data_IF_302027132633
#
_entry.id   IF_302027132633
#
_cell.length_a   1.000
_cell.length_b   1.000
_cell.length_c   1.000
_cell.angle_alpha   90.00
_cell.angle_beta   90.00
_cell.angle_gamma   90.00
#
_symmetry.space_group_name_H-M   'P 1'
#
loop_
_entity.id
_entity.type
_entity.pdbx_description
1 polymer ?
#
# COMPACT_ATOMS: atom_id res chain seq x y z
N UNK A 1 -9.79 -8.72 12.60
CA UNK A 1 -8.51 -8.92 11.71
C UNK A 1 -7.67 -9.28 12.87
N UNK A 2 -7.05 -10.01 13.00
CA UNK A 2 -6.03 -10.82 13.49
C UNK A 2 -4.83 -10.34 13.43
N UNK A 3 -3.64 -9.92 13.95
CA UNK A 3 -2.28 -9.33 13.45
C UNK A 3 -1.51 -10.00 13.87
N UNK A 4 -0.55 -11.34 13.64
CA UNK A 4 0.63 -11.77 14.40
C UNK A 4 1.85 -11.20 14.02
N UNK A 5 2.88 -10.64 15.22
CA UNK A 5 4.01 -9.81 14.66
C UNK A 5 5.30 -11.47 15.45
N UNK A 6 6.65 -11.18 14.54
CA UNK A 6 7.25 -12.57 14.69
C UNK A 6 8.97 -12.21 14.10
N UNK A 7 9.74 -12.75 14.42
CA UNK A 7 10.72 -13.00 14.30
C UNK A 7 10.91 -13.50 12.63
N UNK A 8 11.66 -13.26 12.08
CA UNK A 8 12.41 -13.68 10.99
C UNK A 8 12.51 -14.91 10.87
N UNK A 9 13.29 -15.29 11.64
CA UNK A 9 13.26 -16.77 11.83
C UNK A 9 12.48 -17.40 12.82
N UNK A 10 11.69 -17.28 13.43
CA UNK A 10 10.06 -17.74 13.29
C UNK A 10 9.39 -18.04 12.30
N UNK A 11 9.33 -16.92 11.68
CA UNK A 11 8.82 -16.59 10.44
C UNK A 11 9.23 -18.16 9.31
N UNK A 12 10.33 -18.18 9.08
CA UNK A 12 11.00 -19.30 7.99
C UNK A 12 10.56 -20.41 8.49
N UNK A 13 10.75 -21.13 10.07
CA UNK A 13 10.98 -22.31 10.98
C UNK A 13 9.06 -22.45 10.38
N UNK A 14 8.04 -21.58 10.48
CA UNK A 14 6.66 -21.77 10.44
C UNK A 14 6.03 -21.19 9.55
N UNK A 15 6.60 -20.71 7.98
CA UNK A 15 6.26 -20.49 7.03
C UNK A 15 4.89 -20.73 6.68
N UNK A 16 4.75 -22.62 6.36
CA UNK A 16 3.28 -23.07 6.05
C UNK A 16 2.52 -22.42 6.71
N UNK A 17 2.37 -23.09 7.96
CA UNK A 17 1.37 -22.71 9.06
C UNK A 17 0.84 -21.33 9.33
N UNK A 18 1.93 -20.27 9.09
CA UNK A 18 1.57 -18.71 9.09
C UNK A 18 0.88 -18.56 7.88
N UNK A 19 0.92 -19.38 6.58
CA UNK A 19 -0.07 -19.25 5.21
C UNK A 19 -1.47 -20.03 5.24
N UNK A 20 -1.38 -20.79 6.36
CA UNK A 20 -2.80 -21.49 6.64
C UNK A 20 -3.87 -20.10 7.13
N UNK A 21 -2.70 -19.55 8.21
CA UNK A 21 -3.40 -18.67 9.04
C UNK A 21 -3.75 -17.20 8.33
N UNK A 22 -3.24 -16.72 7.34
CA UNK A 22 -3.06 -15.68 6.55
C UNK A 22 -4.13 -16.40 5.70
N UNK A 23 -4.42 -17.49 5.46
CA UNK A 23 -5.60 -17.61 4.08
C UNK A 23 -6.92 -17.68 5.17
N UNK A 24 -6.64 -17.70 6.52
CA UNK A 24 -7.88 -17.84 7.37
C UNK A 24 -8.26 -15.84 7.63
N UNK A 25 -7.81 -15.38 7.36
CA UNK A 25 -8.03 -13.36 7.33
C UNK A 25 -7.00 -13.14 8.21
N UNK A 26 -5.85 -13.97 8.93
CA UNK A 26 -4.99 -13.31 9.46
C UNK A 26 -3.50 -12.26 8.60
N UNK A 27 -3.60 -11.16 9.41
CA UNK A 27 -2.03 -10.84 9.08
C UNK A 27 -0.60 -11.12 9.66
N UNK A 28 0.27 -11.12 9.24
CA UNK A 28 1.82 -11.61 9.36
C UNK A 28 2.82 -10.82 9.33
N UNK A 29 3.01 -9.86 10.04
CA UNK A 29 4.02 -9.06 10.35
C UNK A 29 5.47 -9.80 10.79
N UNK A 30 6.88 -9.56 9.91
CA UNK A 30 7.96 -10.50 10.16
C UNK A 30 8.48 -9.05 10.53
N UNK A 31 8.89 -9.26 11.85
CA UNK A 31 10.30 -8.23 12.47
C UNK A 31 11.43 -8.69 12.22
N UNK A 32 12.33 -7.92 12.62
CA UNK A 32 13.86 -8.34 12.71
C UNK A 32 14.57 -6.93 12.64
N UNK A 33 15.30 -7.02 14.24
CA UNK A 33 15.98 -5.98 15.03
C UNK A 33 14.58 -5.18 15.58
N UNK A 34 13.45 -5.47 15.66
CA UNK A 34 12.77 -4.45 16.23
C UNK A 34 11.95 -3.57 14.66
N UNK A 35 12.48 -3.69 13.57
CA UNK A 35 11.93 -3.28 12.42
C UNK A 35 11.05 -4.35 11.67
N UNK A 36 9.98 -3.49 11.64
CA UNK A 36 9.06 -4.54 10.67
C UNK A 36 9.82 -4.13 8.87
N UNK A 37 9.92 -5.77 8.49
CA UNK A 37 10.69 -5.95 7.17
C UNK A 37 9.75 -6.45 5.91
N UNK A 38 8.80 -7.36 6.68
CA UNK A 38 7.97 -7.95 5.58
C UNK A 38 6.31 -7.75 6.16
N UNK A 39 5.52 -7.82 5.17
CA UNK A 39 3.90 -8.23 5.82
C UNK A 39 3.60 -9.39 4.85
N UNK A 40 2.91 -10.28 5.32
CA UNK A 40 2.61 -11.13 4.53
C UNK A 40 0.87 -11.28 4.84
N UNK A 41 -0.23 -11.33 3.75
CA UNK A 41 -1.49 -10.75 3.72
C UNK A 41 -2.12 -11.98 3.11
N UNK A 42 -3.21 -12.38 3.12
CA UNK A 42 -3.70 -12.82 1.83
C UNK A 42 -4.54 -12.09 0.56
N UNK A 43 -3.86 -13.19 -0.86
CA UNK A 43 -3.99 -12.18 -2.09
C UNK A 43 -5.31 -11.44 -2.24
N UNK A 44 -5.47 -9.75 -1.73
CA UNK A 44 -6.45 -9.36 -2.63
C UNK A 44 -7.21 -9.75 -3.84
N UNK A 45 -8.52 -10.10 -4.25
CA UNK A 45 -8.71 -10.32 -5.36
C UNK A 45 -8.55 -9.25 -6.44
N UNK A 46 -9.34 -8.52 -5.80
CA UNK A 46 -9.53 -6.58 -6.07
C UNK A 46 -8.15 -6.07 -5.71
N UNK A 47 -7.89 -5.00 -6.56
CA UNK A 47 -6.82 -4.00 -6.37
C UNK A 47 -7.86 -2.78 -5.95
N UNK A 48 -7.09 -2.66 -4.18
CA UNK A 48 -7.56 -1.42 -3.63
C UNK A 48 -6.49 -0.39 -3.65
N UNK A 49 -7.25 0.02 -4.57
CA UNK A 49 -7.17 1.93 -5.28
C UNK A 49 -6.66 2.55 -4.65
N UNK A 50 -7.79 2.89 -3.52
CA UNK A 50 -7.32 3.69 -1.92
C UNK A 50 -6.26 3.78 -1.30
N UNK A 51 -5.68 2.44 -1.49
CA UNK A 51 -4.71 1.57 -0.55
C UNK A 51 -3.27 1.93 -1.59
N UNK A 52 -3.54 1.98 -2.97
CA UNK A 52 -2.61 1.67 -3.84
C UNK A 52 -2.16 3.50 -4.42
N UNK A 53 -3.36 4.59 -4.10
CA UNK A 53 -3.03 6.01 -4.27
C UNK A 53 -2.15 6.80 -3.01
N UNK A 54 -2.57 6.46 -1.81
CA UNK A 54 -2.21 6.58 -0.71
C UNK A 54 -0.24 6.14 -0.38
N UNK A 55 0.11 4.82 -0.84
CA UNK A 55 1.03 4.69 -1.17
C UNK A 55 2.02 5.53 -1.87
N UNK A 56 1.23 5.62 -3.22
CA UNK A 56 2.13 5.99 -4.55
C UNK A 56 2.12 7.85 -3.97
N UNK A 57 1.20 8.24 -3.49
CA UNK A 57 1.31 9.76 -2.62
C UNK A 57 2.24 9.67 -1.34
N UNK A 58 2.86 8.51 -1.25
CA UNK A 58 3.68 8.72 0.02
C UNK A 58 5.08 8.30 -0.35
N UNK A 59 5.34 7.68 -1.58
CA UNK A 59 6.67 7.42 -2.24
C UNK A 59 6.91 8.50 -3.27
N UNK A 60 5.72 9.70 -3.66
CA UNK A 60 6.87 10.80 -4.19
C UNK A 60 7.54 11.74 -3.65
N UNK A 61 8.31 11.09 -2.68
CA UNK A 61 9.95 11.26 -2.13
C UNK A 61 10.13 12.53 -2.45
N UNK A 62 11.18 12.94 -3.36
CA UNK A 62 11.89 14.24 -3.83
C UNK A 62 10.79 14.94 -4.76
N UNK A 63 9.52 14.40 -5.04
CA UNK A 63 8.87 14.91 -6.05
C UNK A 63 7.70 15.75 -5.40
N UNK A 64 7.84 15.24 -3.85
CA UNK A 64 6.35 15.58 -3.04
C UNK A 64 6.39 17.17 -3.24
N UNK A 65 6.71 18.32 -3.82
CA UNK A 65 6.67 19.61 -4.18
C UNK A 65 6.27 19.73 -5.55
N UNK A 66 6.42 18.73 -6.23
CA UNK A 66 5.95 19.03 -7.70
C UNK A 66 4.49 18.34 -7.27
N UNK A 67 3.79 19.00 -8.54
CA UNK A 67 2.37 19.00 -8.69
C UNK A 67 2.15 17.55 -9.71
N UNK A 68 0.65 16.59 -9.90
CA UNK A 68 1.33 15.38 -10.86
C UNK A 68 0.98 15.62 -12.07
N UNK A 69 0.21 16.79 -12.35
CA UNK A 69 0.55 17.51 -13.83
C UNK A 69 2.09 18.23 -14.42
N UNK A 70 2.33 18.11 -12.80
CA UNK A 70 4.10 18.78 -13.67
C UNK A 70 5.18 17.13 -13.55
N UNK A 71 5.02 16.48 -12.67
CA UNK A 71 6.04 14.97 -13.38
C UNK A 71 5.09 14.10 -14.26
N UNK A 72 4.12 14.08 -14.51
CA UNK A 72 3.05 13.08 -15.70
C UNK A 72 2.81 13.96 -16.36
N UNK A 73 3.20 13.56 -17.43
CA UNK A 73 2.90 13.90 -18.88
C UNK A 73 1.49 12.85 -19.35
N UNK A 74 1.51 11.92 -18.58
CA UNK A 74 -0.42 11.46 -18.70
C UNK A 74 -1.33 12.37 -18.14
N UNK A 75 -0.74 13.52 -17.34
CA UNK A 75 -1.67 13.96 -16.62
C UNK A 75 -2.38 15.40 -17.05
N UNK A 76 -1.18 16.19 -18.17
CA UNK A 76 -1.43 17.22 -18.72
C UNK A 76 -2.64 17.38 -19.35
N UNK A 77 -3.10 18.64 -19.25
CA UNK A 77 -4.64 19.66 -19.89
C UNK A 77 -3.92 18.75 -21.67
N UNK A 78 -5.35 17.82 -22.13
CA UNK A 78 -5.01 17.45 -23.95
C UNK A 78 -4.32 15.81 -23.75
N UNK A 79 -3.64 15.59 -22.50
CA UNK A 79 -3.75 14.04 -22.83
C UNK A 79 -4.98 13.77 -22.83
N UNK A 80 -4.33 11.76 -23.06
CA UNK A 80 -5.66 10.95 -23.54
C UNK A 80 -6.38 10.42 -22.58
N UNK A 81 -7.55 11.18 -22.07
CA UNK A 81 -8.30 10.88 -20.61
C UNK A 81 -8.66 9.33 -20.23
N UNK A 82 -8.00 8.31 -21.66
CA UNK A 82 -7.26 6.92 -21.48
C UNK A 82 -6.59 6.21 -20.66
N UNK A 83 -5.13 7.23 -20.52
CA UNK A 83 -4.25 7.36 -19.48
C UNK A 83 -3.61 8.20 -18.61
N UNK A 84 -3.24 7.89 -17.46
CA UNK A 84 -3.44 8.66 -16.55
C UNK A 84 -4.61 8.76 -15.37
N UNK A 85 -6.19 8.25 -15.40
CA UNK A 85 -6.68 8.86 -14.76
C UNK A 85 -7.11 8.11 -13.76
N UNK A 86 -6.26 6.90 -13.46
CA UNK A 86 -7.06 5.68 -13.06
C UNK A 86 -7.35 6.08 -11.51
N UNK A 87 -7.23 7.10 -11.11
CA UNK A 87 -7.34 7.22 -9.53
C UNK A 87 -8.53 8.47 -9.24
N UNK A 88 -9.03 9.04 -10.82
CA UNK A 88 -10.80 10.12 -10.38
C UNK A 88 -11.69 9.40 -9.92
N UNK A 89 -11.85 9.74 -8.82
CA UNK A 89 -13.03 9.52 -8.20
C UNK A 89 -12.80 8.38 -6.82
N UNK A 90 -11.72 8.37 -6.43
CA UNK A 90 -11.19 7.61 -5.15
C UNK A 90 -11.50 8.71 -3.88
N UNK A 91 -12.25 8.48 -3.43
CA UNK A 91 -12.32 9.03 -1.99
C UNK A 91 -10.92 9.18 -0.92
N UNK A 92 -10.08 10.00 -0.99
CA UNK A 92 -9.16 10.11 0.06
C UNK A 92 -9.62 10.91 1.21
N UNK A 93 -9.71 10.23 1.92
CA UNK A 93 -10.03 10.54 3.35
C UNK A 93 -8.64 11.60 3.89
N UNK A 94 -9.00 12.63 3.74
CA UNK A 94 -7.93 13.69 4.19
C UNK A 94 -8.75 13.62 5.90
N UNK A 95 -7.60 13.13 6.31
CA UNK A 95 -8.01 13.08 7.61
C UNK A 95 -7.60 15.02 8.15
N UNK A 96 -8.64 15.50 8.85
CA UNK A 96 -8.83 17.02 8.67
C UNK A 96 -7.59 17.86 8.93
N UNK A 97 -7.50 18.70 8.30
CA UNK A 97 -6.96 19.96 8.64
C UNK A 97 -7.74 20.72 9.68
N UNK A 98 -8.52 20.36 10.73
CA UNK A 98 -8.81 21.87 11.61
C UNK A 98 -8.00 22.76 11.25
N UNK A 99 -8.50 23.90 10.64
CA UNK A 99 -8.42 25.07 11.21
C UNK A 99 -6.67 25.39 10.68
#
# INVERSE_FOLDING_TARGET
>A
MSTIRLSATSARNKFFELLNQVALGTEVIIEKDRKEVAIITGKKTKTDWDSLLKASKKVHGIFKNYSVEEISTLRKKGAWKGFGEWDKGLKVKTRGREL
#
